data_IF_551403203841
#
_entry.id   IF_551403203841
#
_cell.length_a   1.000
_cell.length_b   1.000
_cell.length_c   1.000
_cell.angle_alpha   90.00
_cell.angle_beta   90.00
_cell.angle_gamma   90.00
#
_symmetry.space_group_name_H-M   'P 1'
#
loop_
_entity.id
_entity.type
_entity.pdbx_description
1 polymer ?
#
# COMPACT_ATOMS: atom_id res chain seq x y z
N UNK A 1 -34.03 -12.95 -3.82
CA UNK A 1 -34.39 -12.89 -2.53
C UNK A 1 -33.17 -12.24 -2.36
N UNK A 2 -33.32 -11.07 -1.98
CA UNK A 2 -32.83 -9.79 -1.55
C UNK A 2 -33.06 -9.65 -0.16
N UNK A 3 -32.00 -10.42 0.59
CA UNK A 3 -32.13 -10.66 1.93
C UNK A 3 -31.62 -9.14 2.14
N UNK A 4 -32.02 -8.55 3.25
CA UNK A 4 -31.30 -7.11 3.80
C UNK A 4 -30.91 -7.67 4.98
N UNK A 5 -29.73 -7.32 5.03
CA UNK A 5 -28.78 -7.19 6.28
C UNK A 5 -28.75 -5.86 7.60
N UNK A 6 -29.18 -6.06 8.05
CA UNK A 6 -29.55 -5.29 9.10
C UNK A 6 -28.49 -4.14 9.93
N UNK A 7 -29.35 -2.77 10.02
CA UNK A 7 -28.68 -1.83 10.68
C UNK A 7 -28.65 -1.90 12.36
N UNK A 8 -28.31 -3.03 12.81
CA UNK A 8 -27.60 -3.40 14.29
C UNK A 8 -27.00 -3.42 14.72
N UNK A 9 -25.63 -3.03 13.92
CA UNK A 9 -24.11 -3.14 14.53
C UNK A 9 -23.83 -1.80 15.06
N UNK A 10 -24.91 -0.86 15.77
CA UNK A 10 -23.94 0.47 16.15
C UNK A 10 -24.81 0.73 18.10
N UNK A 11 -24.97 -0.66 18.65
CA UNK A 11 -25.15 -0.80 19.95
C UNK A 11 -24.33 -0.78 21.16
N UNK A 12 -23.30 -2.09 20.68
CA UNK A 12 -22.63 -2.59 21.28
C UNK A 12 -20.53 -2.49 21.51
N UNK A 13 -20.70 -1.27 20.55
CA UNK A 13 -18.70 -1.10 20.94
C UNK A 13 -18.58 -0.88 22.34
N UNK A 14 -18.11 -1.78 23.25
CA UNK A 14 -17.08 -0.92 24.00
C UNK A 14 -16.45 -0.22 24.03
N UNK A 15 -17.01 1.17 24.19
CA UNK A 15 -16.02 2.22 24.68
C UNK A 15 -15.01 2.24 25.07
N UNK A 16 -13.75 1.65 24.45
CA UNK A 16 -12.66 1.30 25.44
C UNK A 16 -12.41 3.16 25.79
N UNK A 17 -11.84 2.92 27.19
CA UNK A 17 -11.47 4.26 27.69
C UNK A 17 -10.23 4.50 26.51
N UNK A 18 -9.97 6.06 26.37
CA UNK A 18 -9.18 6.00 25.37
C UNK A 18 -8.28 6.56 26.40
N UNK A 19 -6.78 5.53 25.88
CA UNK A 19 -5.39 5.26 26.90
C UNK A 19 -5.28 6.77 27.38
N UNK A 20 -5.00 6.73 28.62
CA UNK A 20 -4.53 8.13 29.26
C UNK A 20 -3.36 9.22 28.17
N UNK A 21 -2.73 8.67 27.59
CA UNK A 21 -1.63 9.70 26.89
C UNK A 21 -2.49 10.29 25.65
N UNK A 22 -3.82 9.85 25.52
CA UNK A 22 -4.67 10.92 24.83
C UNK A 22 -5.28 11.70 25.47
N UNK A 23 -5.58 12.07 26.32
CA UNK A 23 -6.23 13.14 27.53
C UNK A 23 -5.13 14.24 27.45
N UNK A 24 -6.11 15.28 26.86
CA UNK A 24 -5.83 16.45 26.60
C UNK A 24 -5.55 17.59 27.89
N UNK A 25 -4.64 18.17 28.44
CA UNK A 25 -4.20 18.75 29.79
C UNK A 25 -5.71 19.76 29.78
N UNK A 26 -6.12 20.13 31.13
CA UNK A 26 -7.54 21.22 31.10
C UNK A 26 -6.70 22.24 31.04
N UNK A 27 -7.38 23.50 30.47
CA UNK A 27 -6.77 24.39 30.71
C UNK A 27 -6.63 25.49 31.87
N UNK A 28 -5.75 25.68 32.67
CA UNK A 28 -6.08 26.71 33.92
C UNK A 28 -7.08 27.87 34.00
N UNK A 29 -7.58 28.41 32.91
CA UNK A 29 -8.61 29.24 32.70
C UNK A 29 -8.92 29.29 32.10
N UNK A 30 -10.26 28.23 31.77
CA UNK A 30 -11.30 27.78 31.11
C UNK A 30 -12.22 29.23 30.97
N UNK A 31 -12.59 30.04 31.83
CA UNK A 31 -13.78 30.93 31.16
C UNK A 31 -13.15 32.02 30.68
N UNK A 32 -11.74 31.93 30.81
CA UNK A 32 -10.89 33.12 30.30
C UNK A 32 -10.74 32.76 29.11
N UNK A 33 -11.03 31.72 28.23
CA UNK A 33 -11.37 31.22 27.07
C UNK A 33 -12.61 31.69 26.17
N UNK A 34 -13.40 31.95 27.47
CA UNK A 34 -15.44 32.43 26.54
C UNK A 34 -15.66 33.75 26.92
N UNK A 35 -14.64 33.87 27.53
CA UNK A 35 -14.76 35.59 28.19
C UNK A 35 -14.03 36.39 28.15
N UNK A 36 -14.15 38.04 27.18
CA UNK A 36 -13.24 38.95 26.95
C UNK A 36 -13.03 39.76 28.15
N UNK A 37 -12.52 39.04 29.20
CA UNK A 37 -12.07 39.55 30.44
C UNK A 37 -10.37 39.65 29.94
N UNK A 38 -10.09 40.62 30.64
CA UNK A 38 -8.55 41.01 30.76
C UNK A 38 -8.22 40.01 31.52
N UNK A 39 -7.26 39.43 31.44
CA UNK A 39 -5.81 38.27 32.64
C UNK A 39 -5.00 39.62 33.26
N UNK A 40 -5.14 39.00 34.37
CA UNK A 40 -4.02 39.53 35.18
C UNK A 40 -2.60 39.13 35.23
N UNK A 41 -1.37 39.50 35.70
CA UNK A 41 -0.15 39.61 35.17
C UNK A 41 -0.03 38.17 35.37
N UNK A 42 -0.43 37.29 36.78
CA UNK A 42 -0.11 35.96 37.17
C UNK A 42 -0.83 35.18 36.21
N UNK A 43 -2.07 35.15 35.96
CA UNK A 43 -3.07 34.63 34.80
C UNK A 43 -2.05 34.16 33.74
N UNK A 44 -1.45 35.65 32.80
CA UNK A 44 -0.59 35.60 32.23
C UNK A 44 0.65 34.86 32.13
N UNK A 45 1.42 34.79 33.18
CA UNK A 45 2.22 33.79 33.58
C UNK A 45 2.07 32.45 33.26
N UNK A 46 0.93 32.36 34.16
CA UNK A 46 0.66 30.73 34.14
C UNK A 46 0.26 30.21 32.50
N UNK A 47 -0.60 31.06 32.11
CA UNK A 47 -0.95 30.64 30.92
C UNK A 47 0.12 30.91 29.73
N UNK A 48 1.18 31.18 30.18
CA UNK A 48 2.40 31.30 29.42
C UNK A 48 3.23 29.65 29.33
N UNK A 49 3.52 29.88 30.95
CA UNK A 49 3.64 28.28 31.28
C UNK A 49 3.31 27.56 30.49
N UNK A 50 1.69 26.76 30.40
CA UNK A 50 0.49 26.29 30.29
C UNK A 50 1.45 25.95 28.32
N UNK A 51 1.24 26.85 28.01
CA UNK A 51 1.39 27.05 25.98
C UNK A 51 2.99 26.40 26.32
N UNK A 52 3.77 27.16 26.81
CA UNK A 52 5.14 26.06 26.57
C UNK A 52 5.38 24.94 26.97
N UNK A 53 4.79 24.57 28.31
CA UNK A 53 4.57 22.88 28.07
C UNK A 53 3.61 22.12 26.95
N UNK A 54 2.46 22.89 26.70
CA UNK A 54 1.72 21.70 25.48
C UNK A 54 2.64 21.85 24.04
N UNK A 55 3.61 22.87 23.92
CA UNK A 55 4.18 22.97 22.89
C UNK A 55 5.55 22.28 22.64
N UNK A 56 5.83 21.70 24.23
CA UNK A 56 7.31 20.68 23.64
C UNK A 56 6.74 19.30 23.61
N UNK A 57 4.77 19.07 24.41
CA UNK A 57 4.02 18.06 24.22
C UNK A 57 3.83 17.76 22.40
N UNK A 58 3.60 18.72 21.58
CA UNK A 58 2.93 18.92 20.67
C UNK A 58 4.69 18.14 19.42
N UNK A 59 5.64 18.83 20.00
CA UNK A 59 7.09 18.86 19.50
C UNK A 59 7.22 17.46 19.57
N UNK A 60 7.29 16.48 21.01
CA UNK A 60 7.21 15.49 20.72
C UNK A 60 7.05 13.96 20.43
N UNK A 61 5.26 14.71 20.41
CA UNK A 61 4.63 13.86 18.82
C UNK A 61 4.68 13.79 17.86
N UNK A 62 5.31 15.22 17.38
CA UNK A 62 5.51 15.32 15.83
C UNK A 62 6.70 14.71 15.08
N UNK A 63 7.82 14.42 16.63
CA UNK A 63 9.01 13.45 16.54
C UNK A 63 8.57 11.78 16.29
N UNK A 64 7.41 11.73 17.08
CA UNK A 64 7.07 10.16 17.09
C UNK A 64 5.96 10.00 15.85
N UNK A 65 5.65 11.03 15.24
CA UNK A 65 4.92 10.59 13.67
C UNK A 65 6.15 10.55 13.09
N UNK A 66 6.86 11.13 12.47
CA UNK A 66 8.22 11.26 11.85
C UNK A 66 8.64 10.06 11.89
N UNK A 67 9.35 9.35 12.94
CA UNK A 67 9.87 7.91 12.97
C UNK A 67 9.19 6.88 12.84
N UNK A 68 7.51 6.95 13.18
CA UNK A 68 6.71 6.14 12.60
C UNK A 68 6.72 5.85 11.02
N UNK A 69 6.55 7.26 10.57
CA UNK A 69 6.49 7.40 9.14
C UNK A 69 7.75 6.79 8.72
N UNK A 70 8.50 7.19 8.51
CA UNK A 70 9.89 6.47 8.27
C UNK A 70 10.02 5.03 8.53
N UNK A 71 9.11 4.36 9.70
CA UNK A 71 9.50 2.82 9.46
C UNK A 71 8.90 2.60 8.26
N UNK A 72 7.21 3.09 8.45
CA UNK A 72 6.11 2.79 7.47
C UNK A 72 6.88 2.58 6.29
N UNK A 73 7.85 3.66 5.86
CA UNK A 73 8.41 4.23 4.20
C UNK A 73 9.29 3.07 4.29
N UNK A 74 10.43 2.86 5.08
CA UNK A 74 11.23 1.54 4.87
C UNK A 74 10.24 0.20 4.65
N UNK A 75 9.53 0.00 5.36
CA UNK A 75 9.12 -1.32 5.92
C UNK A 75 8.12 -1.17 3.97
N UNK A 76 7.52 -0.38 3.56
CA UNK A 76 6.99 -0.38 2.64
C UNK A 76 7.66 -0.59 1.49
N UNK A 77 8.92 0.19 1.13
CA UNK A 77 9.81 -0.55 0.17
C UNK A 77 10.59 -1.22 0.22
N UNK A 78 10.98 -2.13 1.78
CA UNK A 78 11.12 -3.78 1.61
C UNK A 78 10.52 -4.72 1.19
N UNK A 79 9.02 -4.13 1.48
CA UNK A 79 7.76 -5.25 1.17
C UNK A 79 7.64 -4.81 -0.70
N UNK A 80 7.49 -3.64 -1.48
CA UNK A 80 7.78 -3.91 -2.79
C UNK A 80 8.99 -4.57 -3.57
N UNK A 81 10.16 -4.66 -2.98
CA UNK A 81 11.54 -5.46 -3.11
C UNK A 81 11.23 -6.63 -2.87
N UNK A 82 10.43 -7.02 -1.90
CA UNK A 82 10.36 -8.93 -2.02
C UNK A 82 9.22 -9.17 -2.58
N UNK A 83 8.51 -8.50 -3.34
CA UNK A 83 7.31 -8.56 -4.26
C UNK A 83 7.82 -9.04 -5.71
N UNK A 84 8.47 -8.04 -5.75
CA UNK A 84 8.97 -7.85 -6.99
C UNK A 84 10.37 -9.29 -7.55
N UNK A 85 10.88 -9.68 -6.32
CA UNK A 85 11.78 -10.67 -5.85
C UNK A 85 11.04 -12.17 -5.81
N UNK A 86 9.91 -12.33 -5.46
CA UNK A 86 8.92 -13.02 -5.76
C UNK A 86 8.23 -13.65 -7.26
N UNK A 87 7.89 -12.41 -7.28
CA UNK A 87 7.48 -12.50 -8.91
C UNK A 87 8.15 -13.34 -9.99
N UNK A 88 9.55 -12.33 -9.90
CA UNK A 88 10.57 -12.59 -10.59
C UNK A 88 11.00 -14.35 -10.45
N UNK A 89 10.67 -14.90 -9.64
CA UNK A 89 11.04 -15.94 -9.03
C UNK A 89 9.62 -17.31 -9.94
N UNK A 90 8.71 -16.80 -9.39
CA UNK A 90 7.49 -17.80 -10.03
C UNK A 90 7.46 -17.09 -11.22
N UNK A 91 7.48 -16.16 -11.64
CA UNK A 91 7.83 -16.36 -13.29
C UNK A 91 8.99 -17.32 -13.79
N UNK A 92 10.03 -17.47 -13.54
CA UNK A 92 11.00 -18.72 -13.79
C UNK A 92 10.09 -19.87 -13.39
N UNK A 93 9.83 -20.47 -12.53
CA UNK A 93 9.06 -21.39 -11.96
C UNK A 93 7.87 -21.98 -12.85
N UNK A 94 7.22 -20.76 -13.65
CA UNK A 94 6.12 -20.85 -14.01
C UNK A 94 6.07 -22.20 -15.55
N UNK A 95 4.61 -22.34 -15.53
CA UNK A 95 4.65 -24.04 -16.24
C UNK A 95 5.06 -23.97 -17.96
N UNK A 96 5.08 -22.52 -18.66
CA UNK A 96 5.32 -22.06 -19.61
C UNK A 96 6.90 -22.56 -20.26
N UNK A 97 7.44 -21.69 -19.10
CA UNK A 97 9.29 -22.21 -18.97
C UNK A 97 9.64 -23.32 -18.80
N UNK A 98 8.71 -24.55 -18.54
CA UNK A 98 8.97 -26.16 -18.33
C UNK A 98 8.56 -26.82 -19.38
N UNK A 99 7.16 -26.29 -20.23
CA UNK A 99 6.94 -26.90 -21.00
C UNK A 99 7.89 -27.36 -22.63
N UNK A 100 7.55 -28.49 -22.76
CA UNK A 100 8.61 -29.20 -23.82
C UNK A 100 8.68 -28.50 -24.97
N UNK A 101 9.62 -28.53 -26.04
CA UNK A 101 9.42 -27.64 -27.17
C UNK A 101 8.30 -28.23 -27.94
N UNK A 102 8.46 -29.17 -28.10
CA UNK A 102 7.19 -29.97 -29.46
C UNK A 102 5.99 -29.55 -28.58
N UNK A 103 5.17 -29.13 -28.05
CA UNK A 103 4.23 -28.64 -27.02
C UNK A 103 3.92 -27.18 -26.92
N UNK A 104 5.41 -26.38 -26.89
CA UNK A 104 5.32 -25.55 -27.32
C UNK A 104 5.06 -24.73 -28.48
N UNK A 105 5.67 -25.39 -29.95
CA UNK A 105 5.99 -25.40 -31.15
C UNK A 105 4.47 -26.06 -31.28
N UNK A 106 3.34 -26.74 -31.27
CA UNK A 106 1.57 -27.27 -31.62
C UNK A 106 1.25 -26.09 -30.51
N UNK A 107 1.44 -25.55 -29.57
CA UNK A 107 0.54 -24.32 -29.31
C UNK A 107 0.77 -23.19 -30.33
N UNK A 108 2.15 -22.71 -30.36
CA UNK A 108 2.26 -21.66 -31.53
C UNK A 108 1.92 -21.82 -32.67
N UNK A 109 2.14 -23.08 -33.52
CA UNK A 109 1.22 -23.25 -34.35
C UNK A 109 -0.46 -23.26 -34.26
N UNK A 110 -0.89 -23.52 -33.68
CA UNK A 110 -2.46 -23.54 -32.86
C UNK A 110 -2.96 -21.79 -33.29
N UNK A 111 -1.45 -21.35 -32.45
CA UNK A 111 -2.04 -19.38 -32.26
C UNK A 111 -1.99 -18.92 -33.48
N UNK A 112 -0.94 -19.20 -34.51
CA UNK A 112 -1.13 -19.00 -35.55
C UNK A 112 -1.87 -18.61 -36.77
N UNK A 113 -2.18 -20.09 -36.64
CA UNK A 113 -3.40 -20.54 -37.61
C UNK A 113 -4.39 -20.17 -37.41
N UNK A 114 -5.44 -19.24 -36.26
CA UNK A 114 -6.51 -18.93 -35.93
C UNK A 114 -5.93 -17.74 -35.88
N UNK A 115 -4.88 -16.69 -36.03
CA UNK A 115 -4.52 -15.62 -36.95
C UNK A 115 -4.39 -15.11 -38.22
N UNK A 116 -4.46 -16.73 -38.77
CA UNK A 116 -4.21 -16.35 -40.15
C UNK A 116 -2.66 -15.91 -40.82
N UNK A 117 -1.73 -16.57 -39.72
CA UNK A 117 -0.25 -16.48 -39.56
C UNK A 117 0.17 -15.01 -40.07
N UNK A 118 -0.85 -14.37 -39.03
CA UNK A 118 -0.23 -12.51 -39.06
C UNK A 118 0.97 -12.23 -38.26
N UNK A 119 1.70 -11.65 -39.43
CA UNK A 119 2.83 -10.91 -38.50
C UNK A 119 2.78 -10.15 -36.92
N UNK A 120 1.85 -9.68 -36.73
CA UNK A 120 1.35 -9.36 -35.46
C UNK A 120 1.50 -10.60 -34.48
N UNK A 121 0.99 -11.57 -34.45
CA UNK A 121 0.35 -12.79 -33.67
C UNK A 121 2.02 -13.57 -34.01
N UNK A 122 3.37 -13.51 -35.03
CA UNK A 122 4.32 -14.15 -35.06
C UNK A 122 5.14 -13.19 -33.72
N UNK A 123 5.12 -11.98 -34.14
CA UNK A 123 5.79 -10.45 -33.35
C UNK A 123 5.51 -10.86 -31.72
N UNK A 124 3.98 -11.43 -31.24
CA UNK A 124 3.85 -11.49 -30.02
C UNK A 124 4.56 -13.05 -29.41
N UNK A 125 4.42 -13.54 -30.16
CA UNK A 125 5.35 -15.07 -30.15
C UNK A 125 6.81 -14.66 -29.34
N UNK A 126 7.41 -14.44 -30.42
CA UNK A 126 8.68 -13.79 -30.09
C UNK A 126 9.44 -12.73 -29.54
N UNK A 127 8.35 -11.77 -29.06
CA UNK A 127 8.71 -10.96 -27.92
C UNK A 127 8.27 -11.37 -26.43
N UNK A 128 7.87 -12.55 -26.53
CA UNK A 128 7.67 -13.44 -24.77
C UNK A 128 9.46 -13.94 -24.01
N UNK A 129 9.92 -14.11 -24.45
CA UNK A 129 11.18 -14.27 -24.28
C UNK A 129 12.14 -15.08 -25.09
N UNK A 130 13.43 -15.05 -24.68
CA UNK A 130 14.36 -16.43 -25.88
C UNK A 130 14.19 -17.17 -25.85
N UNK A 131 13.75 -17.90 -24.88
CA UNK A 131 13.15 -19.58 -25.43
C UNK A 131 12.42 -19.48 -26.40
N UNK A 132 11.05 -18.56 -26.56
CA UNK A 132 9.96 -18.88 -27.56
C UNK A 132 10.65 -18.19 -29.09
N UNK A 133 11.34 -17.18 -28.66
CA UNK A 133 11.83 -16.35 -29.98
C UNK A 133 12.70 -17.69 -30.76
N UNK A 134 13.70 -18.00 -29.97
CA UNK A 134 14.56 -19.41 -30.28
C UNK A 134 13.46 -20.66 -31.11
N UNK A 135 12.52 -21.20 -30.70
CA UNK A 135 11.58 -22.18 -31.03
C UNK A 135 11.14 -21.30 -32.16
N UNK A 136 10.59 -20.18 -32.57
CA UNK A 136 9.71 -20.15 -33.07
C UNK A 136 10.45 -19.32 -34.33
N UNK A 137 11.86 -18.93 -34.62
CA UNK A 137 12.52 -18.90 -35.29
C UNK A 137 13.26 -20.26 -35.69
N UNK A 138 13.34 -21.62 -35.08
CA UNK A 138 13.55 -22.17 -35.56
C UNK A 138 13.14 -23.32 -35.70
N UNK A 139 11.41 -23.38 -36.51
CA UNK A 139 10.47 -24.05 -36.50
C UNK A 139 9.95 -23.49 -38.11
N UNK A 140 10.40 -24.03 -39.42
CA UNK A 140 9.90 -23.91 -41.04
C UNK A 140 8.56 -23.64 -40.74
N UNK A 141 7.36 -24.63 -40.39
CA UNK A 141 6.54 -24.35 -39.95
C UNK A 141 5.46 -23.10 -39.51
N UNK A 142 6.10 -22.38 -38.75
CA UNK A 142 5.71 -20.87 -38.66
C UNK A 142 6.07 -20.30 -39.57
N UNK A 143 6.67 -19.89 -40.50
CA UNK A 143 7.15 -19.13 -41.64
C UNK A 143 6.43 -19.74 -43.20
#
# INVERSE_FOLDING_TARGET
MMSNCDSACYRHCPVTPVPSEFQLPASPYPKLLVTNSVPSDVQINEIQGFIGSAEAKISIIDDQIAQMQRTLDRLGSRRVQLQDLVQSHRTVVSAIRRLPTDILGEIFSQYLSARRYSFKALSHLVGVCERWRRIALASPLLW
#
